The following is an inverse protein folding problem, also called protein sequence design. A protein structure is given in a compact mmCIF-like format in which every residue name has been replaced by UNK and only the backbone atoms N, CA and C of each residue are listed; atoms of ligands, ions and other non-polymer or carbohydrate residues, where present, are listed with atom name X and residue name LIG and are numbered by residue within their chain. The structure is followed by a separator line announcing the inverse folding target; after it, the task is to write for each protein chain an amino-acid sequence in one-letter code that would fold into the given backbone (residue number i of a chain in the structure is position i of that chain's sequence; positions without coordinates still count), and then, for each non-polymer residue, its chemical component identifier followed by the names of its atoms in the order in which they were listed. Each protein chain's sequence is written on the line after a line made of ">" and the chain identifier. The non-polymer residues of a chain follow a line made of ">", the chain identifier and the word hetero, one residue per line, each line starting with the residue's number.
data_IF_059398191747
#
_entry.id   IF_059398191747
#
_cell.length_a   1.000
_cell.length_b   1.000
_cell.length_c   1.000
_cell.angle_alpha   90.00
_cell.angle_beta   90.00
_cell.angle_gamma   90.00
#
_symmetry.space_group_name_H-M   'P 1'
#
loop_
_entity.id
_entity.type
_entity.pdbx_description
1 polymer ?
#
# COMPACT_ATOMS: atom_id res chain seq x y z
N UNK A 1 -11.37 -12.81 -14.40
CA UNK A 1 -12.46 -11.18 -13.51
C UNK A 1 -12.76 -11.79 -12.67
N UNK A 2 -12.79 -10.21 -11.13
CA UNK A 2 -13.05 -10.43 -10.05
C UNK A 2 -12.27 -11.75 -9.54
N UNK A 3 -10.81 -10.67 -9.05
CA UNK A 3 -9.69 -11.00 -7.75
C UNK A 3 -10.86 -9.87 -7.09
N UNK A 4 -11.08 -10.48 -5.90
CA UNK A 4 -12.42 -9.45 -4.92
C UNK A 4 -11.70 -8.64 -4.43
N UNK A 5 -11.65 -7.78 -4.78
CA UNK A 5 -10.64 -6.08 -4.62
C UNK A 5 -12.14 -4.95 -4.66
N UNK A 6 -13.05 -5.17 -4.07
CA UNK A 6 -14.07 -4.64 -4.08
C UNK A 6 -13.88 -3.09 -3.32
N UNK A 7 -12.68 -2.61 -2.88
CA UNK A 7 -11.94 -1.29 -2.67
C UNK A 7 -11.28 -0.64 -3.51
N UNK A 8 -10.97 -1.38 -4.80
CA UNK A 8 -9.72 -0.95 -6.10
C UNK A 8 -10.54 -0.81 -7.13
N UNK A 9 -10.78 0.91 -7.27
CA UNK A 9 -11.72 1.09 -8.49
C UNK A 9 -10.35 1.42 -9.73
N UNK A 10 -10.83 0.41 -10.80
CA UNK A 10 -9.78 0.25 -11.87
C UNK A 10 -10.60 0.98 -13.15
N UNK A 11 -9.36 2.25 -13.70
CA UNK A 11 -9.92 2.78 -14.45
C UNK A 11 -8.58 3.01 -15.19
N UNK A 12 -8.98 2.91 -17.09
CA UNK A 12 -8.29 2.93 -17.82
C UNK A 12 -8.19 4.65 -18.64
N UNK A 13 -6.97 5.32 -19.00
CA UNK A 13 -6.95 6.68 -18.99
C UNK A 13 -5.83 7.10 -20.13
N UNK A 14 -5.55 7.67 -20.76
CA UNK A 14 -4.81 8.07 -21.64
C UNK A 14 -3.54 8.85 -21.00
N UNK A 15 -2.31 8.50 -20.84
CA UNK A 15 -0.94 9.23 -19.92
C UNK A 15 -1.37 11.01 -19.96
N UNK A 16 -1.87 11.55 -21.20
CA UNK A 16 -2.13 13.07 -21.09
C UNK A 16 -3.38 13.46 -20.38
N UNK A 17 -4.18 12.30 -19.90
CA UNK A 17 -5.47 12.63 -19.28
C UNK A 17 -5.41 12.22 -17.33
N UNK A 18 -4.19 11.90 -17.25
CA UNK A 18 -3.90 10.87 -15.83
C UNK A 18 -4.31 12.01 -14.92
N UNK A 19 -5.41 11.73 -14.08
CA UNK A 19 -5.54 12.95 -12.76
C UNK A 19 -4.73 12.87 -11.60
N UNK A 20 -4.20 13.86 -11.17
CA UNK A 20 -3.51 14.05 -10.11
C UNK A 20 -3.41 13.42 -8.96
N UNK A 21 -4.79 12.86 -8.50
CA UNK A 21 -5.22 12.19 -7.32
C UNK A 21 -4.96 10.70 -7.47
N UNK A 22 -4.41 10.39 -8.23
CA UNK A 22 -4.02 8.69 -8.75
C UNK A 22 -2.68 8.45 -7.75
N UNK A 23 -3.31 7.37 -6.93
CA UNK A 23 -2.27 6.55 -5.97
C UNK A 23 -1.22 5.85 -7.03
N UNK A 24 -1.91 4.83 -7.77
CA UNK A 24 -1.17 3.90 -8.59
C UNK A 24 -1.30 4.04 -9.95
N UNK A 25 -0.25 3.81 -10.76
CA UNK A 25 -0.11 4.04 -12.72
C UNK A 25 0.40 2.84 -13.01
N UNK A 26 -0.19 2.15 -13.60
CA UNK A 26 0.23 1.07 -14.27
C UNK A 26 0.70 1.28 -15.94
N UNK A 27 2.20 1.24 -16.45
CA UNK A 27 2.10 1.42 -17.56
C UNK A 27 2.64 0.44 -18.67
N UNK A 28 3.48 1.41 -19.56
CA UNK A 28 4.65 -0.11 -20.02
C UNK A 28 5.68 0.75 -19.60
N UNK A 29 6.98 -0.30 -20.08
CA UNK A 29 8.34 0.56 -19.63
C UNK A 29 9.00 1.69 -20.41
N UNK A 30 8.03 1.93 -21.92
CA UNK A 30 8.73 2.89 -22.78
C UNK A 30 7.77 4.54 -22.33
N UNK A 31 6.86 3.81 -21.72
CA UNK A 31 5.72 5.54 -21.31
C UNK A 31 5.86 5.49 -19.80
N UNK A 32 6.26 4.71 -19.02
CA UNK A 32 6.48 4.84 -17.34
C UNK A 32 7.21 6.06 -17.22
N UNK A 33 8.50 6.60 -18.01
CA UNK A 33 8.78 7.74 -17.85
C UNK A 33 7.81 9.24 -18.23
N UNK A 34 7.07 9.10 -18.88
CA UNK A 34 6.14 9.90 -19.22
C UNK A 34 4.98 10.15 -17.77
N UNK A 35 4.33 9.13 -17.76
CA UNK A 35 3.41 8.78 -16.37
C UNK A 35 4.27 9.57 -15.54
N UNK A 36 5.43 9.35 -15.28
CA UNK A 36 6.36 10.01 -13.79
C UNK A 36 6.19 11.15 -14.53
N UNK A 37 6.39 11.92 -15.67
CA UNK A 37 6.54 13.27 -15.30
C UNK A 37 5.38 13.74 -15.34
N UNK A 38 3.96 13.29 -15.58
CA UNK A 38 2.74 14.21 -15.27
C UNK A 38 2.50 13.28 -13.87
N UNK A 39 2.83 12.70 -13.24
CA UNK A 39 2.15 12.26 -11.55
C UNK A 39 3.34 11.64 -10.81
N UNK A 40 4.45 12.54 -10.71
CA UNK A 40 5.34 12.15 -9.74
C UNK A 40 5.04 11.62 -8.68
N UNK A 41 3.84 12.45 -8.04
CA UNK A 41 4.09 11.94 -6.89
C UNK A 41 3.06 10.45 -6.63
N UNK A 42 2.73 10.05 -7.54
CA UNK A 42 1.99 8.19 -7.86
C UNK A 42 3.13 7.37 -7.73
N UNK A 43 2.51 5.96 -7.34
CA UNK A 43 3.38 5.01 -7.68
C UNK A 43 3.64 4.36 -8.83
N UNK A 44 4.73 3.95 -9.45
CA UNK A 44 4.50 3.87 -11.23
C UNK A 44 5.25 2.25 -11.28
N UNK A 45 4.58 1.79 -11.59
CA UNK A 45 4.18 0.32 -11.84
C UNK A 45 5.17 -0.04 -13.35
N UNK A 46 5.92 -0.51 -13.73
CA UNK A 46 6.50 -0.87 -15.62
C UNK A 46 6.40 -1.92 -15.77
N UNK A 47 5.12 -2.27 -16.80
CA UNK A 47 5.06 -3.89 -17.46
C UNK A 47 5.80 -3.85 -18.77
N UNK A 48 6.34 -5.02 -18.81
CA UNK A 48 7.10 -5.05 -20.09
C UNK A 48 6.65 -6.09 -20.98
N UNK A 49 5.46 -6.64 -21.01
CA UNK A 49 4.65 -7.78 -21.57
C UNK A 49 2.98 -7.55 -21.20
N UNK A 50 2.20 -7.18 -22.09
CA UNK A 50 1.17 -7.33 -21.87
C UNK A 50 0.24 -8.83 -21.83
N UNK A 51 0.87 -9.93 -21.89
CA UNK A 51 0.33 -11.16 -21.78
C UNK A 51 1.08 -11.67 -20.76
N UNK A 52 1.98 -10.93 -20.01
CA UNK A 52 3.00 -11.82 -18.59
C UNK A 52 2.27 -11.91 -17.74
N UNK A 53 0.81 -13.33 -17.65
CA UNK A 53 -0.24 -13.29 -16.73
C UNK A 53 0.56 -13.72 -15.42
N UNK A 54 2.04 -13.76 -15.60
CA UNK A 54 2.74 -13.66 -14.47
C UNK A 54 2.96 -12.77 -13.69
N UNK A 55 3.24 -12.10 -14.11
CA UNK A 55 3.65 -10.71 -13.87
C UNK A 55 2.26 -10.05 -13.21
N UNK A 56 1.02 -10.03 -13.78
CA UNK A 56 -0.20 -9.70 -13.40
C UNK A 56 -0.63 -10.26 -11.94
N UNK A 57 -0.64 -12.01 -11.94
CA UNK A 57 -0.89 -12.13 -11.09
C UNK A 57 0.12 -12.45 -9.84
N UNK A 58 1.33 -11.58 -9.81
CA UNK A 58 2.53 -10.92 -8.73
C UNK A 58 1.77 -9.91 -8.10
N UNK A 59 1.44 -9.39 -9.24
CA UNK A 59 0.75 -7.72 -9.00
C UNK A 59 -0.14 -8.09 -8.00
N UNK A 60 -1.59 -8.52 -8.39
CA UNK A 60 -2.78 -8.81 -7.72
C UNK A 60 -2.13 -8.82 -6.29
N UNK A 61 -1.51 -10.06 -6.17
CA UNK A 61 -0.70 -10.87 -4.92
C UNK A 61 -0.06 -9.38 -3.83
N UNK A 62 0.74 -8.86 -4.55
CA UNK A 62 1.34 -7.84 -3.85
C UNK A 62 0.20 -6.94 -3.50
N UNK A 63 -0.67 -6.60 -4.20
CA UNK A 63 -2.06 -5.19 -4.00
C UNK A 63 -2.50 -6.06 -2.80
N UNK A 64 -3.28 -7.26 -2.64
CA UNK A 64 -3.73 -7.83 -1.60
C UNK A 64 -3.21 -7.92 -0.54
N UNK A 65 -2.09 -8.28 -0.72
CA UNK A 65 -1.11 -8.25 0.72
C UNK A 65 -0.87 -6.74 1.19
N UNK A 66 -0.48 -6.02 0.11
CA UNK A 66 -0.32 -4.56 0.98
C UNK A 66 -1.53 -4.25 1.54
N UNK A 67 -3.02 -4.32 0.88
CA UNK A 67 -3.98 -3.73 2.10
C UNK A 67 -4.69 -4.62 3.15
N UNK A 68 -3.98 -5.75 3.38
CA UNK A 68 -3.63 -6.42 4.88
C UNK A 68 -2.62 -5.65 5.64
N UNK A 69 -1.75 -5.67 4.57
CA UNK A 69 -0.76 -4.72 5.66
C UNK A 69 -1.16 -3.35 6.87
N UNK A 70 -2.06 -2.83 5.83
CA UNK A 70 -2.73 -1.60 7.17
C UNK A 70 -3.58 -2.31 7.44
N UNK A 71 -4.28 -2.97 7.37
CA UNK A 71 -5.00 -3.93 8.52
C UNK A 71 -4.75 -4.64 10.01
N UNK A 72 -3.48 -5.05 9.63
CA UNK A 72 -2.31 -5.18 10.20
C UNK A 72 -1.97 -4.25 11.32
N UNK A 73 -1.34 -2.98 10.80
CA UNK A 73 -1.18 -1.95 11.45
C UNK A 73 -2.02 -1.95 12.77
N UNK A 74 -3.29 -1.34 11.96
CA UNK A 74 -4.24 -0.62 13.14
C UNK A 74 -4.34 -1.97 14.54
N UNK A 75 -4.14 -2.96 13.96
CA UNK A 75 -4.73 -3.81 15.17
C UNK A 75 -3.24 -4.00 16.34
N UNK A 76 -2.27 -3.65 15.25
CA UNK A 76 -1.00 -4.14 16.65
C UNK A 76 -1.02 -2.46 16.90
N UNK A 77 -1.46 -1.44 16.37
CA UNK A 77 -1.07 -0.24 17.54
C UNK A 77 -2.42 0.00 18.47
N UNK A 78 -3.60 -0.35 17.96
CA UNK A 78 -4.55 -0.38 19.04
C UNK A 78 -4.54 -1.59 20.12
N UNK A 79 -3.97 -2.69 19.82
CA UNK A 79 -3.75 -3.27 20.79
C UNK A 79 -2.50 -3.31 21.97
N UNK A 80 -1.44 -2.28 21.74
CA UNK A 80 -0.52 -1.99 22.01
C UNK A 80 -0.82 -0.37 23.15
N UNK A 81 -2.20 0.08 22.81
CA UNK A 81 -2.28 1.17 23.43
C UNK A 81 -3.21 0.72 24.87
N UNK A 82 -3.77 -0.51 25.05
CA UNK A 82 -4.17 -0.98 26.15
C UNK A 82 -2.92 -1.32 27.24
N UNK A 83 -2.31 -1.18 26.84
CA UNK A 83 -0.90 -1.68 27.65
C UNK A 83 -0.54 -0.55 28.47
N UNK A 84 -0.76 0.75 28.18
CA UNK A 84 -0.15 2.02 28.83
C UNK A 84 -1.33 2.32 30.51
N UNK A 85 -1.54 1.25 31.14
CA UNK A 85 -2.35 1.66 32.46
C UNK A 85 -0.73 2.52 32.76
N UNK A 86 -1.34 3.61 33.77
CA UNK A 86 -0.74 4.84 34.17
C UNK A 86 -0.61 4.30 35.93
N UNK A 87 -0.52 2.91 35.91
CA UNK A 87 -0.51 2.24 37.57
C UNK A 87 1.14 2.28 37.63
N UNK A 88 1.72 3.60 38.39
CA UNK A 88 3.04 3.62 38.51
C UNK A 88 2.58 2.75 40.03
N UNK A 89 1.68 1.55 40.51
CA UNK A 89 1.37 0.95 41.87
C UNK A 89 2.02 0.02 42.13
N UNK A 90 3.06 -0.38 41.02
CA UNK A 90 4.51 -1.50 41.36
C UNK A 90 5.55 -1.00 40.64
N UNK A 91 6.21 -0.09 40.78
CA UNK A 91 7.70 0.80 40.92
C UNK A 91 8.07 0.09 42.54
N UNK A 92 9.20 -1.39 42.43
CA UNK A 92 9.95 -1.90 43.34
C UNK A 92 10.54 -1.03 43.41
N UNK A 93 10.70 0.06 44.84
CA UNK A 93 12.27 0.81 45.01
C UNK A 93 12.91 0.05 46.04
N UNK A 94 13.71 -0.17 45.37
CA UNK A 94 14.94 -0.97 45.88
C UNK A 94 15.14 0.20 46.98
N UNK A 95 15.28 0.07 48.15
CA UNK A 95 15.82 0.84 49.20
C UNK A 95 17.15 0.29 49.37
N UNK A 96 17.72 1.76 49.66
CA UNK A 96 19.17 1.45 49.73
C UNK A 96 19.32 1.48 51.38
N UNK A 97 20.02 0.66 52.18
CA UNK A 97 20.53 1.01 53.01
C UNK A 97 22.12 1.17 52.96
#
# INVERSE_FOLDING_TARGET
>A
QDAGLSQISVTNSAINNLPPDVDLVITHRDLTERAMRQVPQAQHISLTNFLDSGLYTSLTERLVAAQRHTEIEVTVIDSLKDSFDDSSANLFKLGAE
#
